data_IF_782056297684
#
_entry.id   IF_782056297684
#
_cell.length_a   1.000
_cell.length_b   1.000
_cell.length_c   1.000
_cell.angle_alpha   90.00
_cell.angle_beta   90.00
_cell.angle_gamma   90.00
#
_symmetry.space_group_name_H-M   'P 1'
#
loop_
_entity.id
_entity.type
_entity.pdbx_description
1 polymer ?
#
# COMPACT_ATOMS: atom_id res chain seq x y z
N UNK A 1 21.92 -9.59 -28.16
CA UNK A 1 22.76 -9.30 -27.78
C UNK A 1 21.99 -10.00 -26.54
N UNK A 2 22.50 -9.88 -26.13
CA UNK A 2 22.45 -9.92 -24.93
C UNK A 2 22.08 -8.45 -23.99
N UNK A 3 20.93 -7.74 -23.86
CA UNK A 3 21.10 -6.64 -22.81
C UNK A 3 21.43 -6.78 -21.73
N UNK A 4 22.47 -6.02 -21.39
CA UNK A 4 23.88 -5.85 -20.10
C UNK A 4 22.67 -5.10 -19.66
N UNK A 5 22.16 -4.67 -18.28
CA UNK A 5 21.32 -4.00 -17.57
C UNK A 5 22.16 -2.71 -17.54
N UNK A 6 22.12 -2.03 -17.45
CA UNK A 6 23.14 -1.06 -17.17
C UNK A 6 23.28 -1.06 -15.44
N UNK A 7 24.17 -1.40 -14.96
CA UNK A 7 24.57 -0.97 -13.45
C UNK A 7 24.02 0.34 -13.12
N UNK A 8 22.40 0.28 -12.58
CA UNK A 8 21.86 1.67 -11.92
C UNK A 8 22.86 1.81 -10.62
N UNK A 9 22.27 3.31 -10.08
CA UNK A 9 22.90 3.77 -9.13
C UNK A 9 22.48 3.50 -7.56
N UNK A 10 21.63 2.16 -7.82
CA UNK A 10 21.89 1.07 -6.82
C UNK A 10 23.39 0.88 -6.87
N UNK A 11 23.92 0.63 -7.69
CA UNK A 11 25.74 0.33 -7.29
C UNK A 11 26.16 0.66 -6.34
N UNK A 12 25.89 2.16 -5.78
CA UNK A 12 26.74 3.03 -5.01
C UNK A 12 26.24 2.24 -3.06
N UNK A 13 24.94 1.96 -2.87
CA UNK A 13 24.06 0.97 -1.97
C UNK A 13 25.03 -0.10 -1.95
N UNK A 14 25.04 -0.93 -3.19
CA UNK A 14 26.17 -2.04 -3.34
C UNK A 14 27.35 -2.02 -2.93
N UNK A 15 27.52 -0.51 -3.26
CA UNK A 15 29.59 -0.58 -2.76
C UNK A 15 29.34 -0.42 -1.28
N UNK A 16 28.60 -0.37 -0.95
CA UNK A 16 28.44 0.31 0.36
C UNK A 16 28.52 -1.24 1.29
N UNK A 17 28.03 -2.16 0.75
CA UNK A 17 27.89 -3.71 1.71
C UNK A 17 29.10 -4.30 1.13
N UNK A 18 29.67 -4.14 0.56
CA UNK A 18 30.89 -4.19 -0.11
C UNK A 18 31.98 -4.37 0.23
N UNK A 19 32.28 -3.30 0.94
CA UNK A 19 32.79 -2.82 2.05
C UNK A 19 32.93 -3.14 3.49
N UNK A 20 32.01 -3.79 4.14
CA UNK A 20 31.58 -4.32 5.57
C UNK A 20 32.01 -3.40 6.60
N UNK A 21 32.38 -2.41 6.44
CA UNK A 21 32.92 -1.64 7.35
C UNK A 21 31.23 -0.54 7.49
N UNK A 22 31.21 0.15 8.94
CA UNK A 22 30.27 0.87 8.97
C UNK A 22 30.33 1.79 8.73
N UNK A 23 31.59 2.68 9.12
CA UNK A 23 32.09 3.69 8.46
C UNK A 23 32.43 4.32 6.94
N UNK A 24 31.83 3.23 6.28
CA UNK A 24 31.81 3.48 4.63
C UNK A 24 30.90 4.36 4.57
N UNK A 25 29.41 3.79 5.03
CA UNK A 25 28.62 4.95 4.86
C UNK A 25 29.10 6.65 5.42
N UNK A 26 29.20 6.78 6.12
CA UNK A 26 29.74 8.06 6.44
C UNK A 26 30.91 8.89 5.44
N UNK A 27 32.06 7.60 4.98
CA UNK A 27 33.05 7.93 4.05
C UNK A 27 32.52 8.02 2.59
N UNK A 28 31.18 7.38 2.36
CA UNK A 28 30.44 7.67 0.89
C UNK A 28 29.60 9.40 0.57
N UNK A 29 29.47 9.59 1.55
CA UNK A 29 28.73 10.89 2.30
C UNK A 29 27.11 10.53 1.52
N UNK A 30 26.60 9.57 1.20
CA UNK A 30 25.45 9.26 0.38
C UNK A 30 24.41 9.12 1.44
N UNK A 31 24.68 8.38 2.64
CA UNK A 31 23.92 8.14 4.20
C UNK A 31 24.10 9.02 5.51
N UNK A 32 23.98 9.98 5.47
CA UNK A 32 24.05 10.47 6.69
C UNK A 32 23.27 9.89 7.84
N UNK A 33 23.67 10.14 9.07
CA UNK A 33 22.44 8.78 9.89
C UNK A 33 21.72 10.25 9.92
N UNK A 34 21.80 11.39 9.90
CA UNK A 34 20.92 12.28 10.49
C UNK A 34 19.80 12.71 9.32
N UNK A 35 20.20 11.95 8.60
CA UNK A 35 18.45 12.02 6.66
C UNK A 35 18.03 10.62 7.12
N UNK A 36 16.82 10.68 6.86
CA UNK A 36 16.42 9.87 6.17
C UNK A 36 16.82 8.45 5.53
N UNK A 37 17.04 7.48 5.85
CA UNK A 37 17.77 6.35 4.77
C UNK A 37 16.53 5.89 3.73
N UNK A 38 15.12 5.81 3.78
CA UNK A 38 14.23 5.40 3.43
C UNK A 38 14.58 6.91 2.28
N UNK A 39 14.50 7.96 2.40
CA UNK A 39 14.04 8.34 1.15
C UNK A 39 15.29 8.81 0.47
N UNK A 40 16.45 8.39 1.13
CA UNK A 40 17.82 8.48 0.60
C UNK A 40 17.87 7.26 -0.52
N UNK A 41 17.64 6.23 -0.19
CA UNK A 41 17.26 5.08 -0.77
C UNK A 41 16.30 5.17 -2.04
N UNK A 42 15.03 5.49 -2.18
CA UNK A 42 13.99 5.46 -2.85
C UNK A 42 14.90 6.94 -3.48
N UNK A 43 15.15 7.77 -3.34
CA UNK A 43 15.68 9.05 -4.43
C UNK A 43 16.81 8.59 -5.12
N UNK A 44 17.58 7.20 -4.99
CA UNK A 44 18.68 6.84 -5.45
C UNK A 44 18.41 6.04 -6.81
N UNK A 45 16.75 4.79 -6.60
CA UNK A 45 17.24 3.57 -7.03
C UNK A 45 16.20 4.23 -8.26
N UNK A 46 16.48 3.43 -9.57
CA UNK A 46 15.95 3.93 -10.18
C UNK A 46 14.21 2.16 -10.75
N UNK A 47 13.57 3.24 -11.06
CA UNK A 47 12.09 2.13 -10.98
C UNK A 47 12.48 0.75 -11.63
N UNK A 48 13.51 0.64 -12.53
CA UNK A 48 13.44 -0.15 -13.19
C UNK A 48 14.31 -1.27 -12.63
N UNK A 49 15.12 -0.99 -11.24
CA UNK A 49 15.33 -2.51 -10.12
C UNK A 49 14.68 -2.75 -9.60
N UNK A 50 13.25 -2.54 -9.70
CA UNK A 50 12.16 -3.41 -9.17
C UNK A 50 11.40 -4.15 -10.06
N UNK A 51 12.05 -4.17 -11.26
CA UNK A 51 10.92 -4.73 -12.44
C UNK A 51 11.84 -6.34 -12.58
N UNK A 52 10.67 -7.09 -12.41
CA UNK A 52 11.50 -8.22 -12.59
C UNK A 52 12.19 -9.10 -13.57
N UNK A 53 13.03 -10.08 -13.93
CA UNK A 53 13.27 -10.20 -15.18
C UNK A 53 12.27 -10.64 -15.87
N UNK A 54 11.42 -11.42 -15.45
CA UNK A 54 10.33 -12.15 -16.23
C UNK A 54 9.06 -11.10 -15.74
N UNK A 55 8.35 -10.75 -16.52
CA UNK A 55 7.06 -10.20 -16.12
C UNK A 55 5.83 -10.79 -16.85
N UNK A 56 4.78 -11.63 -16.08
CA UNK A 56 3.74 -11.21 -17.28
C UNK A 56 2.61 -10.63 -17.34
N UNK A 57 2.52 -9.47 -18.21
CA UNK A 57 1.31 -8.75 -18.60
C UNK A 57 0.32 -9.34 -19.21
N UNK A 58 -0.53 -9.40 -18.86
CA UNK A 58 -1.92 -9.54 -19.93
C UNK A 58 -2.73 -7.90 -19.96
N UNK A 59 -2.55 -7.97 -21.55
CA UNK A 59 -3.43 -6.78 -22.33
C UNK A 59 -4.82 -7.23 -22.76
N UNK A 60 -5.70 -6.48 -22.66
CA UNK A 60 -6.93 -7.05 -23.70
C UNK A 60 -7.24 -6.22 -23.80
N UNK A 61 -8.28 -6.38 -25.11
CA UNK A 61 -9.07 -5.40 -25.75
C UNK A 61 -9.99 -4.51 -25.75
N UNK A 62 -10.02 -3.23 -25.48
CA UNK A 62 -11.46 -2.39 -24.85
C UNK A 62 -12.65 -2.94 -25.28
N UNK A 63 -13.12 -3.68 -26.33
CA UNK A 63 -13.50 -4.41 -27.20
C UNK A 63 -14.49 -5.86 -26.51
N UNK A 64 -13.16 -6.08 -25.71
CA UNK A 64 -13.58 -7.65 -25.18
C UNK A 64 -14.84 -7.56 -23.98
N UNK A 65 -15.14 -8.33 -24.09
CA UNK A 65 -16.63 -8.48 -22.77
C UNK A 65 -16.06 -8.12 -21.89
N UNK A 66 -16.49 -7.66 -21.00
CA UNK A 66 -16.66 -7.39 -19.09
C UNK A 66 -16.42 -8.51 -18.41
N UNK A 67 -17.43 -9.53 -19.18
CA UNK A 67 -17.57 -11.24 -18.25
C UNK A 67 -16.22 -11.88 -18.51
N UNK A 68 -15.57 -11.49 -19.55
CA UNK A 68 -14.64 -12.07 -20.16
C UNK A 68 -13.23 -11.69 -19.22
N UNK A 69 -13.09 -10.14 -19.10
CA UNK A 69 -11.56 -10.04 -18.56
C UNK A 69 -12.16 -10.49 -17.17
N UNK A 70 -13.21 -10.05 -16.78
CA UNK A 70 -13.29 -10.47 -15.07
C UNK A 70 -13.08 -12.18 -15.32
N UNK A 71 -13.60 -13.11 -16.05
CA UNK A 71 -12.69 -14.65 -16.20
C UNK A 71 -11.31 -14.93 -16.34
N UNK A 72 -10.68 -14.31 -16.99
CA UNK A 72 -8.89 -13.59 -17.15
C UNK A 72 -8.71 -13.38 -15.75
N UNK A 73 -8.88 -12.29 -15.12
CA UNK A 73 -8.94 -11.94 -14.16
C UNK A 73 -8.19 -13.21 -12.70
N UNK A 74 -10.23 -14.37 -12.90
CA UNK A 74 -9.85 -15.39 -11.90
C UNK A 74 -9.44 -15.88 -12.24
N UNK A 75 -9.20 -16.61 -13.68
CA UNK A 75 -8.37 -17.58 -14.07
C UNK A 75 -6.38 -17.56 -13.45
N UNK A 76 -6.03 -16.31 -13.84
CA UNK A 76 -5.18 -16.20 -13.67
C UNK A 76 -4.42 -15.54 -12.34
N UNK A 77 -5.48 -15.48 -11.43
CA UNK A 77 -5.27 -14.83 -9.93
C UNK A 77 -4.72 -13.86 -10.34
N UNK A 78 -5.28 -13.00 -11.02
CA UNK A 78 -4.77 -11.22 -11.00
C UNK A 78 -5.71 -10.55 -10.73
N UNK A 79 -5.32 -9.38 -10.16
CA UNK A 79 -6.58 -8.18 -9.69
C UNK A 79 -6.25 -6.88 -10.80
N UNK A 80 -5.31 -6.94 -11.80
CA UNK A 80 -5.57 -5.74 -12.55
C UNK A 80 -5.21 -6.28 -14.03
N UNK A 81 -5.63 -5.72 -15.11
CA UNK A 81 -5.57 -5.74 -16.77
C UNK A 81 -5.32 -4.70 -17.49
N UNK A 82 -4.65 -4.37 -18.38
CA UNK A 82 -3.81 -3.15 -19.22
C UNK A 82 -5.15 -3.45 -20.36
N UNK A 83 -6.03 -2.57 -20.28
CA UNK A 83 -6.74 -2.67 -21.39
C UNK A 83 -6.29 -1.18 -22.88
N UNK A 84 -6.20 -1.73 -23.66
CA UNK A 84 -5.84 -1.42 -25.05
C UNK A 84 -7.24 -1.05 -25.81
N UNK A 85 -7.18 0.46 -26.58
CA UNK A 85 -8.44 0.39 -27.57
C UNK A 85 -7.17 0.77 -29.12
N UNK A 86 -7.44 -0.24 -29.55
CA UNK A 86 -7.18 -0.56 -30.92
C UNK A 86 -7.80 0.21 -32.04
N UNK A 87 -8.64 1.00 -31.86
CA UNK A 87 -9.92 1.81 -32.75
C UNK A 87 -9.31 2.93 -32.62
N UNK A 88 -8.46 3.16 -31.50
CA UNK A 88 -8.10 4.66 -31.45
C UNK A 88 -6.32 4.87 -32.23
N UNK A 89 -6.74 4.87 -33.28
CA UNK A 89 -5.03 5.00 -34.32
C UNK A 89 -4.32 6.25 -33.92
N UNK A 90 -5.05 7.45 -33.35
CA UNK A 90 -4.13 8.39 -32.63
C UNK A 90 -3.45 8.22 -31.71
N UNK A 91 -3.31 7.83 -31.15
CA UNK A 91 -2.86 7.76 -29.46
C UNK A 91 -2.98 6.33 -28.92
N UNK A 92 -2.86 5.65 -28.35
CA UNK A 92 -2.95 3.95 -27.52
C UNK A 92 -3.01 4.89 -26.20
N UNK A 93 -4.71 4.83 -26.20
CA UNK A 93 -5.08 4.90 -25.10
C UNK A 93 -5.06 3.70 -24.18
N UNK A 94 -4.14 3.62 -23.10
CA UNK A 94 -4.14 2.49 -22.62
C UNK A 94 -4.54 2.98 -21.04
N UNK A 95 -5.58 1.96 -20.39
CA UNK A 95 -6.30 2.03 -19.18
C UNK A 95 -5.80 0.66 -18.26
N UNK A 96 -6.01 1.06 -17.05
CA UNK A 96 -5.89 0.00 -15.94
C UNK A 96 -7.27 -0.72 -16.03
N UNK A 97 -7.81 -1.95 -16.07
CA UNK A 97 -8.98 -2.52 -15.97
C UNK A 97 -9.02 -3.25 -14.07
N UNK A 98 -9.53 -2.62 -13.03
CA UNK A 98 -9.26 -3.53 -11.78
C UNK A 98 -10.47 -4.28 -12.01
N UNK A 99 -10.21 -4.75 -10.44
CA UNK A 99 -11.05 -5.87 -9.86
C UNK A 99 -12.18 -5.33 -9.65
N UNK A 100 -11.68 -3.85 -8.72
CA UNK A 100 -12.72 -3.33 -8.03
C UNK A 100 -13.59 -2.47 -8.80
N UNK A 101 -12.89 -1.78 -10.24
CA UNK A 101 -13.81 -1.46 -11.53
C UNK A 101 -15.01 -3.35 -11.74
N UNK A 102 -14.76 -4.03 -11.77
CA UNK A 102 -15.71 -5.43 -12.18
C UNK A 102 -16.61 -5.18 -10.76
N UNK A 103 -16.71 -4.95 -9.49
CA UNK A 103 -17.54 -5.09 -8.73
C UNK A 103 -18.01 -3.83 -8.76
N UNK A 104 -17.98 -2.60 -8.68
CA UNK A 104 -18.61 -1.92 -8.85
C UNK A 104 -19.68 -1.91 -10.44
N UNK A 105 -19.33 -2.07 -11.25
CA UNK A 105 -19.91 -2.89 -12.39
C UNK A 105 -21.02 -3.70 -12.23
N UNK A 106 -20.59 -4.92 -11.21
CA UNK A 106 -21.79 -5.52 -11.00
C UNK A 106 -22.82 -4.80 -10.00
N UNK A 107 -22.50 -3.82 -9.16
CA UNK A 107 -23.07 -2.97 -8.53
C UNK A 107 -24.21 -2.09 -9.37
N UNK A 108 -23.53 -1.51 -10.09
CA UNK A 108 -24.21 -0.08 -10.94
C UNK A 108 -24.81 -0.45 -12.20
N UNK A 109 -24.69 -1.89 -12.75
CA UNK A 109 -25.58 -2.67 -13.59
C UNK A 109 -25.03 -1.88 -14.95
N UNK A 110 -24.46 -1.23 -14.98
CA UNK A 110 -24.00 -0.15 -16.27
C UNK A 110 -24.78 -0.67 -17.68
N UNK A 111 -25.45 -0.23 -18.30
CA UNK A 111 -25.70 -0.48 -19.67
C UNK A 111 -24.66 -0.41 -20.38
N UNK A 112 -24.48 -1.05 -21.89
CA UNK A 112 -23.83 -1.02 -22.89
C UNK A 112 -24.00 -0.21 -23.99
N UNK A 113 -23.25 0.94 -24.35
CA UNK A 113 -23.55 2.47 -24.82
C UNK A 113 -23.98 1.49 -26.00
N UNK A 114 -24.11 0.74 -27.24
CA UNK A 114 -24.43 0.50 -28.17
C UNK A 114 -25.21 -0.11 -28.09
N UNK A 115 -26.25 -0.85 -26.78
CA UNK A 115 -27.58 -1.82 -26.41
C UNK A 115 -26.91 -3.06 -26.45
N UNK A 116 -25.71 -3.45 -27.15
CA UNK A 116 -25.21 -4.54 -26.70
C UNK A 116 -24.39 -5.48 -25.80
N UNK A 117 -23.80 -6.23 -25.48
CA UNK A 117 -23.14 -7.27 -24.28
C UNK A 117 -21.87 -6.00 -23.92
N UNK A 118 -22.08 -5.73 -22.28
CA UNK A 118 -21.47 -5.06 -21.88
C UNK A 118 -19.46 -5.33 -22.29
N UNK A 119 -18.66 -4.17 -22.57
CA UNK A 119 -17.16 -4.02 -23.32
C UNK A 119 -16.62 -3.90 -21.75
N UNK A 120 -15.75 -3.70 -21.72
CA UNK A 120 -14.14 -3.65 -20.80
C UNK A 120 -14.12 -2.40 -20.85
N UNK A 121 -14.12 -1.14 -22.15
CA UNK A 121 -14.09 -0.26 -22.16
C UNK A 121 -15.41 0.20 -21.30
N UNK A 122 -16.77 -0.07 -20.97
CA UNK A 122 -17.60 0.55 -20.44
C UNK A 122 -17.61 0.34 -18.72
N UNK A 123 -16.72 -0.36 -18.59
CA UNK A 123 -17.01 -0.31 -16.82
C UNK A 123 -15.35 -0.18 -16.33
N UNK A 124 -14.32 0.74 -17.07
CA UNK A 124 -13.58 1.06 -16.69
C UNK A 124 -13.86 2.67 -16.00
N UNK A 125 -13.37 2.78 -14.46
CA UNK A 125 -13.80 3.87 -13.52
C UNK A 125 -13.46 5.32 -14.45
N UNK A 126 -12.25 5.26 -15.82
CA UNK A 126 -12.21 6.74 -16.38
C UNK A 126 -11.42 7.62 -15.89
N UNK A 127 -10.43 6.91 -14.86
CA UNK A 127 -9.29 7.77 -14.82
C UNK A 127 -8.21 7.61 -15.51
N UNK A 128 -7.63 8.60 -16.07
CA UNK A 128 -6.31 8.73 -16.16
C UNK A 128 -5.35 7.64 -15.82
N UNK A 129 -4.70 7.02 -16.95
CA UNK A 129 -3.73 6.10 -16.66
C UNK A 129 -2.68 6.63 -15.86
N UNK A 130 -1.99 6.34 -14.81
CA UNK A 130 -1.08 6.60 -13.69
C UNK A 130 0.17 5.52 -14.18
N UNK A 131 1.36 6.56 -14.65
CA UNK A 131 2.13 5.72 -15.13
C UNK A 131 3.96 6.31 -14.52
N UNK A 132 4.34 5.50 -14.71
CA UNK A 132 5.89 6.20 -14.47
C UNK A 132 6.96 5.98 -15.64
N UNK A 133 8.02 6.46 -15.27
CA UNK A 133 9.44 6.14 -16.54
C UNK A 133 9.74 4.95 -15.53
N UNK A 134 10.51 3.64 -16.22
CA UNK A 134 11.77 3.45 -15.74
C UNK A 134 13.04 3.81 -15.15
N UNK A 135 13.11 4.96 -15.76
CA UNK A 135 13.84 5.90 -15.35
C UNK A 135 13.85 7.42 -13.84
N UNK A 136 12.61 7.20 -13.70
CA UNK A 136 11.77 7.26 -12.40
C UNK A 136 12.60 7.25 -11.44
N UNK A 137 12.52 7.74 -10.30
CA UNK A 137 12.83 6.90 -9.03
C UNK A 137 12.17 6.67 -7.87
N UNK A 138 12.18 5.58 -7.74
CA UNK A 138 11.53 4.81 -6.93
C UNK A 138 10.37 5.50 -5.69
N UNK A 139 10.84 6.96 -5.37
CA UNK A 139 10.18 7.80 -4.94
C UNK A 139 9.53 8.90 -5.36
N UNK A 140 9.26 8.49 -6.81
CA UNK A 140 8.40 9.46 -8.00
C UNK A 140 7.29 7.90 -7.86
N UNK A 141 7.94 6.61 -7.67
CA UNK A 141 6.66 6.09 -7.69
C UNK A 141 6.01 5.83 -6.83
N UNK A 142 6.25 5.71 -5.37
CA UNK A 142 6.03 5.99 -4.29
C UNK A 142 4.86 6.80 -3.87
N UNK A 143 5.21 7.91 -3.97
CA UNK A 143 4.32 9.55 -4.64
C UNK A 143 3.20 9.15 -5.49
N UNK A 144 3.28 8.80 -6.32
CA UNK A 144 2.22 8.60 -7.50
C UNK A 144 1.40 7.70 -6.50
N UNK A 145 1.85 6.52 -6.11
CA UNK A 145 1.16 5.74 -5.62
C UNK A 145 0.45 5.73 -4.34
N UNK A 146 1.16 6.57 -3.34
CA UNK A 146 0.32 7.16 -2.63
C UNK A 146 -0.69 8.56 -2.80
N UNK A 147 -0.32 9.45 -3.53
CA UNK A 147 -1.13 10.44 -3.74
C UNK A 147 -2.46 10.08 -4.57
N UNK A 148 -2.55 9.09 -5.46
CA UNK A 148 -3.63 8.69 -6.36
C UNK A 148 -4.03 7.65 -5.87
N UNK A 149 -3.53 7.03 -4.58
CA UNK A 149 -4.56 5.72 -4.15
C UNK A 149 -4.34 4.97 -4.57
N UNK A 150 -3.04 4.68 -5.42
CA UNK A 150 -3.89 3.30 -6.26
C UNK A 150 -2.42 2.24 -5.31
N UNK A 151 -2.76 0.87 -5.29
CA UNK A 151 -1.90 -0.19 -5.21
C UNK A 151 -1.34 -0.95 -6.30
N UNK A 152 -1.20 -0.11 -7.77
CA UNK A 152 -0.46 -0.83 -8.67
C UNK A 152 -0.58 0.58 -9.74
N UNK A 153 0.97 0.63 -10.46
CA UNK A 153 1.10 1.56 -11.30
C UNK A 153 2.11 1.10 -12.63
N UNK A 154 1.40 1.26 -13.79
CA UNK A 154 2.12 0.90 -14.86
C UNK A 154 3.43 1.66 -15.21
N UNK A 155 4.56 0.91 -15.21
CA UNK A 155 6.10 1.64 -15.75
C UNK A 155 6.08 1.53 -17.24
N UNK A 156 6.55 2.53 -18.13
CA UNK A 156 6.93 2.55 -19.36
C UNK A 156 8.56 2.66 -19.62
N UNK A 157 8.61 2.13 -20.87
CA UNK A 157 10.05 2.53 -21.10
C UNK A 157 10.54 3.71 -22.05
N UNK A 158 11.41 4.03 -23.09
CA UNK A 158 11.73 5.48 -23.14
C UNK A 158 10.73 5.44 -24.52
N UNK A 159 10.17 4.48 -24.92
CA UNK A 159 9.34 4.75 -26.28
C UNK A 159 7.64 4.62 -25.84
N UNK A 160 7.57 4.39 -24.79
CA UNK A 160 6.06 4.61 -23.93
C UNK A 160 5.45 3.47 -24.04
N UNK A 161 6.08 2.29 -24.37
CA UNK A 161 5.90 1.04 -23.85
C UNK A 161 5.61 0.46 -22.34
N UNK A 162 4.74 -0.40 -22.25
CA UNK A 162 4.11 -1.16 -21.16
C UNK A 162 5.01 -2.08 -21.03
N UNK A 163 5.95 -1.97 -20.04
CA UNK A 163 7.22 -3.03 -19.47
C UNK A 163 7.17 -3.55 -18.08
N UNK A 164 5.93 -2.89 -16.95
CA UNK A 164 5.75 -3.79 -16.31
C UNK A 164 4.70 -3.04 -15.31
N UNK A 165 4.26 -3.63 -14.50
CA UNK A 165 3.18 -3.27 -13.51
C UNK A 165 3.49 -3.11 -11.95
N UNK A 166 4.32 -1.92 -11.76
CA UNK A 166 4.71 -2.47 -9.72
C UNK A 166 3.55 -2.08 -8.81
N UNK A 167 3.28 -3.04 -8.02
CA UNK A 167 2.75 -3.51 -6.69
C UNK A 167 3.05 -2.61 -5.70
N UNK A 168 2.14 -1.97 -4.96
CA UNK A 168 2.81 -1.38 -3.49
C UNK A 168 3.48 -2.84 -2.98
N UNK A 169 3.14 -3.94 -2.37
CA UNK A 169 3.99 -5.01 -1.91
C UNK A 169 5.32 -5.25 -2.73
N UNK A 170 5.34 -5.12 -4.13
CA UNK A 170 6.61 -5.24 -4.64
C UNK A 170 7.93 -3.79 -4.29
N UNK A 171 7.25 -2.63 -4.55
CA UNK A 171 8.24 -1.32 -3.42
C UNK A 171 8.51 -1.78 -2.07
N UNK A 172 7.36 -1.93 -1.33
CA UNK A 172 7.70 -2.22 0.36
C UNK A 172 8.42 -3.57 0.39
N UNK A 173 8.67 -4.42 -0.44
CA UNK A 173 9.37 -6.03 -0.29
C UNK A 173 10.86 -5.09 -0.76
N UNK A 174 10.94 -4.31 -1.55
CA UNK A 174 12.42 -3.67 -2.17
C UNK A 174 13.41 -3.13 -1.08
N UNK A 175 12.35 -2.21 -0.39
CA UNK A 175 12.69 -1.14 0.80
C UNK A 175 12.80 -2.09 1.68
N UNK A 176 12.03 -3.06 2.52
CA UNK A 176 12.04 -4.03 3.78
C UNK A 176 13.49 -4.59 3.26
N UNK A 177 14.10 -5.11 2.59
CA UNK A 177 14.84 -6.28 2.11
C UNK A 177 16.02 -5.01 2.31
N UNK A 178 15.99 -4.07 1.57
CA UNK A 178 17.61 -3.01 1.65
C UNK A 178 17.42 -2.66 3.28
N UNK A 179 16.29 -2.43 4.45
CA UNK A 179 16.39 -1.82 5.66
C UNK A 179 17.54 -2.76 6.11
N UNK A 180 17.27 -4.42 6.13
CA UNK A 180 17.93 -5.42 6.32
C UNK A 180 19.59 -5.24 6.36
N UNK A 181 20.06 -5.03 5.06
CA UNK A 181 21.01 -4.95 4.84
C UNK A 181 21.73 -3.37 4.95
N UNK A 182 21.03 -2.56 6.18
CA UNK A 182 21.71 -1.38 6.06
C UNK A 182 21.68 -1.57 7.34
N UNK A 183 21.05 -2.08 8.56
CA UNK A 183 21.20 -1.95 9.91
C UNK A 183 20.39 -0.84 10.44
N UNK A 184 19.52 -0.17 9.45
CA UNK A 184 19.10 1.24 10.49
C UNK A 184 17.43 1.03 10.82
N UNK A 185 16.96 -0.08 10.71
CA UNK A 185 15.43 0.06 11.30
C UNK A 185 15.50 -0.70 12.53
N UNK A 186 15.89 -0.02 13.60
CA UNK A 186 14.90 0.16 14.89
C UNK A 186 13.89 -0.10 15.23
N UNK A 187 13.56 1.07 14.43
CA UNK A 187 11.66 0.64 14.65
C UNK A 187 11.12 -0.63 14.48
N UNK A 188 11.66 -1.08 13.48
CA UNK A 188 11.15 -2.59 13.33
C UNK A 188 11.30 -3.20 14.65
N UNK A 189 11.42 -3.54 15.49
CA UNK A 189 11.79 -4.10 16.93
C UNK A 189 10.55 -3.43 17.38
N UNK A 190 9.60 -2.51 17.56
CA UNK A 190 8.75 -1.92 17.71
C UNK A 190 7.28 -2.55 17.97
N UNK A 191 6.64 -2.84 18.74
CA UNK A 191 5.55 -2.82 18.54
C UNK A 191 4.59 -2.17 17.79
N UNK A 192 3.71 -3.13 17.18
CA UNK A 192 2.88 -2.35 16.36
C UNK A 192 1.86 -2.11 16.82
N UNK A 193 1.10 -2.39 17.44
CA UNK A 193 0.08 -1.83 18.47
C UNK A 193 0.45 -0.45 19.07
N UNK A 194 1.78 0.32 18.94
CA UNK A 194 2.45 1.20 19.63
C UNK A 194 2.73 2.20 18.57
N UNK A 195 2.30 1.72 17.07
CA UNK A 195 2.97 2.67 15.85
C UNK A 195 1.53 3.46 15.72
N UNK A 196 2.38 4.82 14.70
CA UNK A 196 1.16 5.18 13.84
C UNK A 196 0.95 4.43 12.74
N UNK A 197 1.36 3.37 12.08
CA UNK A 197 0.84 1.99 11.26
C UNK A 197 -0.57 1.24 11.09
N UNK A 198 -1.62 2.02 10.28
CA UNK A 198 -2.77 0.82 10.16
C UNK A 198 -3.37 1.64 11.36
N UNK A 199 -4.82 1.23 11.53
CA UNK A 199 -6.19 1.73 11.58
C UNK A 199 -6.57 1.26 13.21
N UNK A 200 -6.27 1.75 14.24
CA UNK A 200 -6.38 1.14 15.49
C UNK A 200 -7.71 1.32 16.56
N UNK A 201 -8.44 2.48 15.88
CA UNK A 201 -9.97 2.41 16.38
C UNK A 201 -11.08 2.47 15.53
N UNK A 202 -11.86 1.93 16.43
CA UNK A 202 -13.54 1.40 15.25
C UNK A 202 -12.68 0.55 14.40
N UNK A 203 -11.95 -0.22 14.21
CA UNK A 203 -11.77 -1.11 13.04
C UNK A 203 -13.71 -2.19 12.78
N UNK A 204 -13.62 -1.85 10.90
CA UNK A 204 -15.01 -2.06 10.78
C UNK A 204 -14.83 -3.93 10.29
N UNK A 205 -16.04 -3.95 10.76
CA UNK A 205 -16.42 -5.73 11.16
C UNK A 205 -17.86 -6.05 10.43
N UNK A 206 -17.90 -7.31 10.07
CA UNK A 206 -19.32 -7.08 9.36
C UNK A 206 -20.05 -9.03 9.50
N UNK A 207 -21.23 -9.06 9.76
CA UNK A 207 -21.60 -10.50 10.57
C UNK A 207 -21.40 -11.32 9.13
N UNK A 208 -21.32 -12.77 9.96
CA UNK A 208 -21.30 -13.80 9.29
C UNK A 208 -22.84 -13.91 8.27
N UNK A 209 -23.53 -13.40 8.67
CA UNK A 209 -25.24 -13.25 8.69
C UNK A 209 -25.56 -12.47 7.54
N UNK A 210 -24.75 -11.83 6.86
CA UNK A 210 -24.93 -10.67 6.24
C UNK A 210 -24.57 -10.96 4.86
N UNK A 211 -25.19 -10.30 3.97
CA UNK A 211 -24.63 -10.58 2.33
C UNK A 211 -23.59 -10.42 1.75
N UNK A 212 -23.27 -11.26 1.05
CA UNK A 212 -21.95 -10.92 0.39
C UNK A 212 -22.45 -9.82 -0.34
N UNK A 213 -23.39 -9.11 -0.88
CA UNK A 213 -23.70 -7.67 -1.49
C UNK A 213 -23.31 -6.84 -0.38
N UNK A 214 -23.53 -7.04 0.94
CA UNK A 214 -23.39 -6.07 1.77
C UNK A 214 -22.05 -5.51 2.09
N UNK A 215 -20.93 -6.93 1.98
CA UNK A 215 -20.00 -6.73 2.21
C UNK A 215 -18.83 -6.27 1.01
N UNK A 216 -19.82 -6.39 -0.11
CA UNK A 216 -18.93 -5.62 -1.39
C UNK A 216 -19.40 -3.93 -1.38
N UNK A 217 -20.41 -3.55 -0.63
CA UNK A 217 -21.01 -2.41 -0.71
C UNK A 217 -20.17 -1.57 0.55
N UNK A 218 -19.91 -2.23 1.45
CA UNK A 218 -19.22 -1.53 2.50
C UNK A 218 -17.79 -1.60 1.87
N UNK A 219 -17.07 -2.37 1.00
CA UNK A 219 -15.88 -2.25 0.39
C UNK A 219 -15.62 -1.81 -0.48
N UNK A 220 -16.44 -1.14 -1.10
CA UNK A 220 -16.04 0.04 -2.03
C UNK A 220 -16.85 1.06 -1.63
N UNK A 221 -17.59 1.45 -0.73
CA UNK A 221 -18.10 2.65 -0.18
C UNK A 221 -17.40 3.48 0.67
N UNK A 222 -16.03 2.25 1.24
CA UNK A 222 -15.55 2.83 2.63
C UNK A 222 -13.73 2.55 1.72
N UNK A 223 -13.79 2.42 0.85
CA UNK A 223 -12.45 1.76 -0.09
C UNK A 223 -11.42 0.50 1.08
N UNK A 224 -12.42 -0.52 1.43
CA UNK A 224 -11.72 -1.38 2.04
C UNK A 224 -11.21 -2.35 0.95
N UNK A 225 -9.91 -2.94 1.63
CA UNK A 225 -9.61 -4.39 0.90
C UNK A 225 -10.14 -5.79 1.45
N UNK A 226 -10.51 -5.59 2.67
CA UNK A 226 -10.67 -6.96 3.47
C UNK A 226 -11.88 -6.07 4.76
N UNK A 227 -12.31 -7.50 5.12
CA UNK A 227 -13.37 -7.00 6.39
C UNK A 227 -13.12 -8.10 7.17
N UNK A 228 -12.90 -8.20 8.54
CA UNK A 228 -12.86 -9.33 9.41
C UNK A 228 -14.36 -9.84 9.85
N UNK A 229 -15.05 -11.28 9.71
CA UNK A 229 -15.97 -11.61 9.50
C UNK A 229 -16.72 -12.21 11.20
N UNK A 230 -17.30 -11.71 11.69
CA UNK A 230 -17.88 -12.42 12.87
C UNK A 230 -19.37 -12.52 12.92
N UNK A 231 -19.14 -13.43 13.92
CA UNK A 231 -20.24 -14.35 14.74
C UNK A 231 -21.23 -13.21 15.29
N UNK A 232 -22.50 -14.03 16.10
CA UNK A 232 -23.64 -13.11 16.74
C UNK A 232 -23.25 -12.51 18.11
N UNK A 233 -22.16 -13.13 18.86
CA UNK A 233 -20.98 -12.68 19.32
C UNK A 233 -19.88 -11.40 19.54
N UNK A 234 -20.10 -11.48 18.30
CA UNK A 234 -18.70 -10.11 17.89
C UNK A 234 -17.31 -10.68 17.60
N UNK A 235 -17.20 -12.26 17.69
CA UNK A 235 -16.11 -12.89 17.61
C UNK A 235 -15.64 -12.98 16.10
N UNK A 236 -14.24 -13.24 15.90
CA UNK A 236 -13.72 -12.71 14.92
C UNK A 236 -13.95 -14.21 14.32
N UNK A 237 -14.35 -14.76 13.58
CA UNK A 237 -14.38 -16.42 12.16
C UNK A 237 -13.49 -16.30 10.93
N UNK A 238 -13.26 -14.96 10.99
CA UNK A 238 -12.57 -14.70 9.16
C UNK A 238 -12.39 -13.77 8.99
N UNK A 239 -12.18 -13.41 7.40
CA UNK A 239 -12.17 -12.51 6.63
C UNK A 239 -12.59 -12.17 5.63
N UNK A 240 -13.41 -11.75 4.98
CA UNK A 240 -13.54 -11.41 3.68
C UNK A 240 -12.92 -10.63 2.82
N UNK A 241 -12.35 -10.79 1.36
CA UNK A 241 -11.33 -9.79 0.82
C UNK A 241 -12.68 -9.66 -0.39
N UNK A 242 -12.27 -8.16 -1.19
CA UNK A 242 -12.53 -8.28 -2.64
C UNK A 242 -11.90 -9.83 -3.53
N UNK A 243 -11.34 -10.39 -3.69
CA UNK A 243 -10.74 -11.66 -4.57
C UNK A 243 -11.76 -12.77 -3.61
N UNK A 244 -11.79 -12.31 -2.62
CA UNK A 244 -12.95 -14.05 -2.11
C UNK A 244 -13.90 -14.01 -2.71
N UNK A 245 -14.55 -12.77 -3.10
CA UNK A 245 -16.20 -11.86 -3.55
C UNK A 245 -16.08 -12.52 -5.07
N UNK A 246 -14.46 -12.48 -5.40
CA UNK A 246 -14.68 -12.47 -7.33
C UNK A 246 -14.46 -13.60 -7.40
N UNK A 247 -13.48 -15.05 -6.27
CA UNK A 247 -13.79 -15.63 -6.73
C UNK A 247 -14.82 -16.89 -6.10
N UNK A 248 -15.99 -16.25 -5.28
CA UNK A 248 -17.25 -17.05 -5.05
C UNK A 248 -18.12 -17.00 -6.32
N UNK A 249 -18.30 -15.59 -6.99
CA UNK A 249 -19.10 -15.55 -7.78
C UNK A 249 -19.08 -16.68 -8.56
N UNK A 250 -20.56 -17.66 -9.43
CA UNK A 250 -20.85 -18.72 -10.25
C UNK A 250 -20.07 -18.09 -11.12
N UNK A 251 -19.19 -18.95 -12.32
CA UNK A 251 -19.03 -19.13 -13.68
C UNK A 251 -19.36 -18.44 -14.64
N UNK A 252 -21.30 -19.16 -14.58
CA UNK A 252 -22.16 -18.18 -15.46
C UNK A 252 -22.29 -17.00 -15.58
N UNK A 253 -21.98 -16.04 -14.33
CA UNK A 253 -22.05 -14.88 -14.44
C UNK A 253 -23.18 -14.42 -14.97
N UNK A 254 -24.42 -15.30 -14.58
CA UNK A 254 -25.98 -15.17 -14.81
C UNK A 254 -26.38 -14.01 -13.68
N UNK A 255 -26.94 -12.93 -13.33
CA UNK A 255 -27.53 -12.27 -12.66
C UNK A 255 -26.24 -12.24 -11.48
N UNK A 256 -25.38 -11.79 -11.55
CA UNK A 256 -24.36 -11.55 -10.33
C UNK A 256 -24.62 -10.89 -9.04
N UNK A 257 -25.10 -9.83 -9.36
CA UNK A 257 -25.89 -9.06 -8.11
C UNK A 257 -26.68 -9.93 -7.56
N UNK A 258 -27.60 -10.43 -7.79
CA UNK A 258 -28.91 -11.38 -7.39
C UNK A 258 -28.20 -12.04 -6.55
N UNK A 259 -27.45 -13.04 -7.33
CA UNK A 259 -26.44 -13.79 -6.94
C UNK A 259 -26.06 -13.55 -5.18
N UNK A 260 -24.98 -12.27 -5.06
CA UNK A 260 -24.71 -11.45 -4.08
C UNK A 260 -25.38 -11.27 -3.22
N UNK A 261 -26.64 -10.48 -3.59
CA UNK A 261 -27.57 -10.54 -2.43
C UNK A 261 -28.36 -11.68 -1.77
N UNK A 262 -28.53 -12.62 -2.44
CA UNK A 262 -29.21 -13.93 -2.26
C UNK A 262 -28.14 -14.67 -0.80
N UNK A 263 -27.08 -14.54 -1.42
CA UNK A 263 -25.73 -15.68 -0.42
C UNK A 263 -25.03 -14.90 0.69
N UNK A 264 -25.45 -15.63 1.39
CA UNK A 264 -24.75 -15.15 2.71
C UNK A 264 -23.23 -15.53 2.83
N UNK A 265 -22.46 -14.19 3.63
CA UNK A 265 -20.71 -14.49 3.68
C UNK A 265 -21.24 -16.12 4.43
N UNK A 266 -21.53 -16.36 5.79
CA UNK A 266 -21.50 -17.95 6.05
C UNK A 266 -21.06 -18.60 5.29
N UNK A 267 -22.12 -18.95 3.82
CA UNK A 267 -21.89 -19.96 3.01
C UNK A 267 -21.00 -19.80 2.05
N UNK A 268 -19.90 -18.55 1.62
CA UNK A 268 -18.45 -18.55 1.19
C UNK A 268 -17.46 -18.45 2.10
N UNK A 269 -17.54 -18.62 3.60
CA UNK A 269 -16.77 -17.98 4.38
C UNK A 269 -15.54 -19.58 4.08
N UNK A 270 -15.90 -20.67 4.25
CA UNK A 270 -15.27 -21.67 3.77
C UNK A 270 -13.91 -21.56 2.70
N UNK A 271 -14.42 -21.03 1.71
CA UNK A 271 -13.28 -20.58 0.41
C UNK A 271 -12.47 -19.13 1.10
N UNK A 272 -12.91 -18.31 1.80
CA UNK A 272 -12.36 -17.03 2.46
C UNK A 272 -11.02 -17.51 3.20
N UNK A 273 -9.58 -18.08 2.80
CA UNK A 273 -9.21 -18.96 3.38
C UNK A 273 -7.40 -17.91 3.64
N UNK A 274 -7.43 -16.19 2.98
CA UNK A 274 -6.39 -15.23 2.79
C UNK A 274 -6.32 -14.52 4.10
N UNK A 275 -6.74 -15.16 5.46
CA UNK A 275 -6.33 -14.05 6.48
C UNK A 275 -5.26 -13.85 7.37
N UNK A 276 -4.74 -12.84 7.70
CA UNK A 276 -3.35 -12.85 8.92
C UNK A 276 -4.38 -12.15 10.31
N UNK A 277 -3.64 -12.75 11.03
CA UNK A 277 -4.33 -12.02 12.00
C UNK A 277 -3.20 -12.36 12.74
N UNK A 278 -2.83 -10.87 13.72
CA UNK A 278 -1.43 -10.57 14.61
C UNK A 278 -2.19 -9.99 15.80
N UNK A 279 -1.48 -10.06 16.61
CA UNK A 279 -1.35 -9.35 18.33
C UNK A 279 -0.44 -8.13 17.97
N UNK A 280 -1.28 -7.08 18.80
CA UNK A 280 -0.68 -5.55 19.08
C UNK A 280 0.78 -5.63 19.38
N UNK A 281 1.30 -6.72 20.27
CA UNK A 281 2.33 -6.70 20.85
C UNK A 281 3.87 -7.43 19.58
N UNK A 282 2.99 -7.53 18.59
CA UNK A 282 3.96 -8.33 17.70
C UNK A 282 4.81 -7.03 17.08
N UNK A 283 6.00 -7.21 16.60
CA UNK A 283 6.85 -6.43 16.30
C UNK A 283 6.91 -5.99 14.51
N UNK A 284 6.81 -4.41 14.16
CA UNK A 284 6.84 -4.15 13.20
C UNK A 284 7.21 -5.28 11.78
N UNK A 285 8.46 -5.20 12.06
CA UNK A 285 9.50 -6.02 11.28
C UNK A 285 7.94 -7.37 11.03
N UNK A 286 8.06 -8.31 12.21
CA UNK A 286 6.80 -9.79 12.03
C UNK A 286 5.97 -9.42 11.01
N UNK A 287 5.17 -7.85 11.86
CA UNK A 287 4.09 -7.69 10.94
C UNK A 287 4.21 -7.57 9.28
N UNK A 288 5.21 -7.15 8.91
CA UNK A 288 5.68 -6.60 7.67
C UNK A 288 5.91 -7.70 6.86
N UNK A 289 7.27 -8.43 7.75
CA UNK A 289 7.22 -10.18 6.61
C UNK A 289 6.31 -10.91 6.76
N UNK A 290 5.05 -10.95 7.65
CA UNK A 290 3.94 -11.89 7.21
C UNK A 290 2.99 -10.81 6.34
N UNK A 291 2.61 -9.75 6.22
CA UNK A 291 1.87 -9.58 5.02
C UNK A 291 3.17 -9.50 4.24
N UNK A 292 4.24 -9.85 3.73
CA UNK A 292 4.89 -9.63 2.50
C UNK A 292 4.91 -11.19 1.68
N UNK A 293 4.98 -11.70 3.01
CA UNK A 293 4.54 -13.52 2.58
C UNK A 293 3.65 -13.92 2.21
N UNK A 294 2.51 -13.41 2.77
CA UNK A 294 1.17 -13.74 2.35
C UNK A 294 0.42 -13.03 1.01
N UNK A 295 -0.59 -13.71 0.69
CA UNK A 295 -1.57 -13.30 -0.27
C UNK A 295 -2.45 -12.52 0.10
N UNK A 296 -2.84 -12.23 1.18
CA UNK A 296 -3.21 -10.65 1.60
C UNK A 296 -2.62 -9.38 2.04
N UNK A 297 -3.28 -8.39 1.84
CA UNK A 297 -2.47 -7.31 1.77
C UNK A 297 -2.65 -6.67 2.71
N UNK A 298 -3.74 -7.31 4.17
CA UNK A 298 -3.93 -6.43 5.10
C UNK A 298 -4.25 -7.37 6.21
N UNK A 299 -3.47 -7.09 7.36
CA UNK A 299 -3.59 -7.79 8.85
C UNK A 299 -4.17 -7.69 9.73
N UNK A 300 -5.30 -8.03 10.32
CA UNK A 300 -5.89 -8.20 11.44
C UNK A 300 -5.51 -8.11 12.66
N UNK A 301 -5.35 -7.18 13.51
CA UNK A 301 -4.57 -7.41 15.31
C UNK A 301 -5.97 -7.99 16.16
N UNK A 302 -6.10 -8.84 16.67
CA UNK A 302 -7.36 -9.63 17.55
C UNK A 302 -6.44 -9.86 19.07
N UNK A 303 -7.15 -8.99 19.77
CA UNK A 303 -7.52 -9.34 21.09
C UNK A 303 -8.95 -9.61 21.58
N UNK A 304 -9.41 -10.81 22.62
CA UNK A 304 -9.99 -11.10 23.40
C UNK A 304 -11.11 -11.74 21.71
N UNK A 305 -10.90 -12.10 21.00
CA UNK A 305 -11.47 -12.49 19.88
C UNK A 305 -12.07 -11.33 19.12
N UNK A 306 -12.12 -10.00 19.45
CA UNK A 306 -12.38 -9.12 18.72
C UNK A 306 -11.25 -8.24 17.95
N UNK A 307 -11.48 -7.51 16.32
CA UNK A 307 -10.96 -7.10 15.85
C UNK A 307 -10.39 -5.57 16.37
N UNK A 308 -9.42 -5.30 16.57
CA UNK A 308 -8.55 -4.30 17.45
C UNK A 308 -7.53 -3.69 16.25
N UNK A 309 -7.49 -3.99 15.40
CA UNK A 309 -6.53 -3.05 14.94
C UNK A 309 -6.70 -3.65 13.31
N UNK A 310 -6.35 -2.50 12.36
CA UNK A 310 -6.61 -3.02 10.98
C UNK A 310 -5.04 -2.56 10.25
N UNK A 311 -4.01 -3.15 9.32
CA UNK A 311 -2.40 -2.61 9.15
C UNK A 311 -2.16 -3.19 8.06
N UNK A 312 -2.61 -2.66 6.74
CA UNK A 312 -2.14 -3.06 5.52
C UNK A 312 -0.63 -2.57 4.94
N UNK A 313 -0.19 -3.11 3.69
CA UNK A 313 1.02 -3.01 2.97
C UNK A 313 0.95 -1.02 2.56
N UNK A 314 -0.41 -0.72 1.97
CA UNK A 314 -0.55 0.76 2.06
C UNK A 314 -0.16 1.39 3.55
N UNK A 315 -0.73 1.16 4.46
CA UNK A 315 -0.15 1.84 5.82
C UNK A 315 1.05 2.37 5.99
N UNK A 316 2.42 1.20 5.71
CA UNK A 316 3.60 0.88 5.76
C UNK A 316 4.14 1.69 4.34
N UNK A 317 3.46 2.12 3.37
CA UNK A 317 4.25 2.96 2.35
C UNK A 317 4.07 4.22 3.19
N UNK A 318 2.64 4.67 3.57
CA UNK A 318 2.20 5.93 3.58
C UNK A 318 3.26 6.02 4.90
N UNK A 319 3.80 5.12 6.10
CA UNK A 319 4.68 5.56 6.80
C UNK A 319 5.85 5.74 6.45
N UNK A 320 6.32 5.19 5.25
CA UNK A 320 7.25 5.01 4.79
C UNK A 320 7.95 6.47 4.29
N UNK A 321 7.06 6.70 3.58
CA UNK A 321 6.88 8.49 2.95
C UNK A 321 6.69 9.37 4.04
N UNK A 322 6.22 9.44 4.84
CA UNK A 322 5.90 10.14 6.03
C UNK A 322 6.76 10.21 7.27
N UNK A 323 7.45 8.90 7.36
CA UNK A 323 8.20 9.09 8.76
C UNK A 323 8.63 10.07 8.90
N UNK A 324 8.70 10.67 10.09
CA UNK A 324 9.17 11.92 10.63
C UNK A 324 11.02 11.23 11.26
N UNK A 325 11.61 12.34 10.81
CA UNK A 325 13.28 11.92 11.40
C UNK A 325 12.99 11.81 12.47
N UNK A 326 14.00 10.47 13.34
CA UNK A 326 13.96 10.21 14.40
C UNK A 326 14.17 11.67 15.53
N UNK A 327 13.93 12.10 16.15
CA UNK A 327 14.07 13.41 16.48
C UNK A 327 15.66 13.17 16.95
N UNK A 328 16.31 13.91 16.72
CA UNK A 328 17.90 14.34 17.24
C UNK A 328 17.22 13.97 18.87
N UNK A 329 18.02 13.41 19.52
CA UNK A 329 18.52 13.17 21.02
C UNK A 329 18.50 14.85 21.20
N UNK A 330 17.90 15.36 21.74
CA UNK A 330 17.77 16.92 22.08
C UNK A 330 19.44 16.86 22.99
N UNK A 331 20.25 17.90 22.45
CA UNK A 331 21.30 17.73 23.52
C UNK A 331 20.94 18.49 24.93
N UNK A 332 21.22 17.79 25.99
CA UNK A 332 20.86 18.80 27.28
C UNK A 332 20.99 19.64 26.99
N UNK A 333 19.78 20.81 28.03
CA UNK A 333 20.49 21.85 27.93
C UNK A 333 21.87 22.07 28.37
N UNK A 334 22.08 22.85 27.76
CA UNK A 334 23.47 23.69 28.41
C UNK A 334 23.05 24.56 29.47
N UNK A 335 24.06 23.88 30.74
CA UNK A 335 24.11 24.43 31.88
C UNK A 335 23.53 25.53 31.94
N UNK A 336 22.93 26.16 32.29
CA UNK A 336 22.73 27.76 32.57
C UNK A 336 23.78 28.42 33.30
N UNK A 337 24.33 29.32 32.69
CA UNK A 337 25.70 30.24 33.55
C UNK A 337 25.09 30.67 34.97
N UNK A 338 26.10 29.84 36.38
CA UNK A 338 25.62 30.18 37.00
C UNK A 338 25.67 31.39 37.60
N UNK A 339 24.98 32.69 38.02
CA UNK A 339 24.71 34.11 38.44
C UNK A 339 26.57 34.34 39.01
N UNK A 340 26.86 35.08 38.59
CA UNK A 340 28.53 35.83 39.57
C UNK A 340 27.45 36.55 40.75
N UNK A 341 28.06 36.34 41.57
CA UNK A 341 27.87 36.88 43.22
C UNK A 341 28.23 38.12 42.71
N UNK A 342 27.80 39.53 42.58
CA UNK A 342 27.87 40.73 42.66
C UNK A 342 27.61 40.87 44.17
N UNK A 343 28.30 41.06 45.42
CA UNK A 343 28.27 41.88 46.43
C UNK A 343 27.72 43.56 46.29
N UNK A 344 26.73 44.06 47.15
CA UNK A 344 26.87 45.64 47.72
C UNK A 344 26.05 46.35 46.63
N UNK A 345 25.12 47.22 46.88
CA UNK A 345 25.17 48.30 48.30
C UNK A 345 23.34 48.36 48.35
N UNK A 346 23.14 48.52 49.67
CA UNK A 346 22.09 49.31 50.34
C UNK A 346 21.94 50.31 49.75
N UNK A 347 20.16 51.12 49.31
CA UNK A 347 19.84 52.06 49.76
C UNK A 347 18.41 52.31 49.31
N UNK A 348 17.59 52.49 49.99
CA UNK A 348 16.34 53.65 50.34
C UNK A 348 15.78 54.04 48.86
N UNK A 349 14.53 54.03 48.99
CA UNK A 349 13.55 54.61 49.40
C UNK A 349 12.00 54.78 48.67
N UNK A 350 11.40 54.41 49.69
CA UNK A 350 9.32 54.47 49.93
C UNK A 350 8.75 55.10 48.58
N UNK A 351 7.82 54.84 48.10
CA UNK A 351 6.25 55.75 47.99
C UNK A 351 6.09 55.53 46.50
N UNK A 352 5.06 55.20 46.37
CA UNK A 352 3.47 55.70 46.28
C UNK A 352 2.73 54.76 45.59
N UNK A 353 1.32 54.05 46.03
CA UNK A 353 -0.08 53.83 46.31
C UNK A 353 -0.21 54.65 44.88
N UNK A 354 -0.97 53.68 44.06
CA UNK A 354 -2.46 53.95 43.48
C UNK A 354 -2.86 53.87 41.98
N UNK A 355 -3.92 53.13 41.61
CA UNK A 355 -5.22 53.13 40.90
C UNK A 355 -4.35 53.09 39.25
N UNK A 356 -5.14 52.28 38.84
CA UNK A 356 -6.73 51.58 38.84
C UNK A 356 -6.30 50.06 37.84
#
# INVERSE_FOLDING_TARGET
>A
XGFRRPRSNSSDLLILRKTSRPISFNVVGVIDQKTDPYHQYMSLVDVYELCPNNSKIIIIDAQLEATMAFKIMREHNITTLIVWDTKDRSRIKRNILTLTDCLFAIRNEPKSKDGGKLLASDILSGSSLVAVSVSSKILDLCEELHMNRLHRVVVLDDQKEVVHIISVRRVIAAIHKQNRSLHFAQWLSKSIGLSAIGTWDHVAVISKDATVYRAMEDMLGYHYSALPVTDQNGKVVGVITKTDICKALPLSFIEPKRWLQETKISDILHICKSHIFISSADSIGQVLDTLLNAESQTAFAIHDDKAIGAISLFDFLTFILRCPLAPTAEEPPSAMPTPESTSSSVDNVETMMHKL
#
